data_IF_714428573358
#
_entry.id   IF_714428573358
#
_cell.length_a   1.000
_cell.length_b   1.000
_cell.length_c   1.000
_cell.angle_alpha   90.00
_cell.angle_beta   90.00
_cell.angle_gamma   90.00
#
_symmetry.space_group_name_H-M   'P 1'
#
loop_
_entity.id
_entity.type
_entity.pdbx_description
1 polymer ?
#
# COMPACT_ATOMS: atom_id res chain seq x y z
N UNK A 1 0.67 -47.04 15.24
CA UNK A 1 0.59 -45.89 16.09
C UNK A 1 1.75 -45.01 16.30
N UNK A 2 2.88 -45.76 16.64
CA UNK A 2 4.37 -44.83 16.68
C UNK A 2 4.71 -44.62 15.36
N UNK A 3 4.47 -44.32 13.87
CA UNK A 3 4.58 -44.02 12.68
C UNK A 3 4.04 -42.82 12.79
N UNK A 4 2.91 -42.64 13.06
CA UNK A 4 1.58 -41.69 12.94
C UNK A 4 2.00 -40.40 13.86
N UNK A 5 2.62 -41.10 14.58
CA UNK A 5 3.28 -39.89 16.25
C UNK A 5 5.01 -39.69 15.53
N UNK A 6 5.03 -40.35 14.67
CA UNK A 6 6.86 -39.59 14.62
C UNK A 6 6.48 -38.73 13.17
N UNK A 7 5.63 -39.31 12.01
CA UNK A 7 5.18 -38.25 11.19
C UNK A 7 4.63 -36.75 11.81
N UNK A 8 3.83 -36.54 12.66
CA UNK A 8 3.05 -35.85 13.42
C UNK A 8 4.29 -34.59 14.20
N UNK A 9 4.98 -35.40 14.51
CA UNK A 9 6.34 -35.17 14.92
C UNK A 9 7.01 -34.26 14.16
N UNK A 10 7.68 -34.83 13.21
CA UNK A 10 8.55 -34.22 12.53
C UNK A 10 7.22 -33.23 11.39
N UNK A 11 6.39 -32.92 11.03
CA UNK A 11 5.51 -32.78 10.36
C UNK A 11 5.65 -31.09 11.55
N UNK A 12 5.39 -31.24 12.63
CA UNK A 12 5.08 -30.03 13.19
C UNK A 12 6.70 -29.50 13.40
N UNK A 13 7.62 -30.20 13.55
CA UNK A 13 9.10 -29.44 13.66
C UNK A 13 9.19 -28.67 12.52
N UNK A 14 8.71 -29.41 10.97
CA UNK A 14 8.93 -28.68 9.74
C UNK A 14 8.39 -27.91 9.54
N UNK A 15 7.11 -27.40 10.20
CA UNK A 15 6.56 -26.20 9.89
C UNK A 15 6.70 -25.56 11.23
N UNK A 16 7.67 -25.26 12.09
CA UNK A 16 7.77 -24.63 13.07
C UNK A 16 9.46 -24.30 12.55
N UNK A 17 10.41 -25.07 12.24
CA UNK A 17 11.27 -24.00 11.52
C UNK A 17 10.63 -22.91 10.41
N UNK A 18 9.88 -23.71 9.31
CA UNK A 18 9.31 -22.85 8.26
C UNK A 18 9.12 -21.34 8.24
N UNK A 19 8.12 -21.72 9.68
CA UNK A 19 7.35 -20.25 10.10
C UNK A 19 8.49 -19.43 10.74
N UNK A 20 9.86 -19.73 11.67
CA UNK A 20 10.46 -19.04 12.15
C UNK A 20 11.35 -18.51 11.15
N UNK A 21 12.01 -19.00 10.02
CA UNK A 21 12.80 -18.57 9.05
C UNK A 21 11.92 -17.55 7.96
N UNK A 22 10.25 -17.82 7.90
CA UNK A 22 9.61 -16.55 7.71
C UNK A 22 9.48 -15.55 8.41
N UNK A 23 9.54 -15.63 9.66
CA UNK A 23 9.63 -14.94 11.09
C UNK A 23 10.75 -13.64 10.25
N UNK A 24 11.90 -14.53 10.24
CA UNK A 24 13.39 -13.95 10.49
C UNK A 24 13.57 -13.19 9.23
N UNK A 25 12.52 -13.34 7.84
CA UNK A 25 12.82 -12.88 6.44
C UNK A 25 12.08 -11.33 6.85
N UNK A 26 10.76 -11.38 7.35
CA UNK A 26 9.60 -9.97 7.96
C UNK A 26 10.54 -9.68 8.04
N UNK A 27 10.98 -10.00 9.42
CA UNK A 27 12.30 -9.01 10.35
C UNK A 27 13.22 -8.50 9.77
N UNK A 28 14.49 -8.97 8.96
CA UNK A 28 15.40 -8.55 7.50
C UNK A 28 14.50 -7.33 6.95
N UNK A 29 13.82 -8.02 6.03
CA UNK A 29 13.10 -7.22 5.14
C UNK A 29 12.35 -5.86 5.98
N UNK A 30 12.09 -5.57 7.20
CA UNK A 30 11.49 -4.38 7.77
C UNK A 30 12.71 -3.57 8.44
N UNK A 31 13.86 -3.78 8.77
CA UNK A 31 14.80 -3.34 8.80
C UNK A 31 15.40 -2.50 7.75
N UNK A 32 15.41 -3.80 6.34
CA UNK A 32 16.07 -2.95 5.00
C UNK A 32 15.34 -1.56 4.74
N UNK A 33 14.01 -1.85 4.93
CA UNK A 33 12.86 -0.94 4.51
C UNK A 33 12.89 0.40 5.36
N UNK A 34 13.27 0.26 6.38
CA UNK A 34 13.82 1.22 7.32
C UNK A 34 14.78 1.88 6.66
N UNK A 35 15.91 1.39 6.56
CA UNK A 35 17.36 1.68 5.78
C UNK A 35 16.95 2.34 4.53
N UNK A 36 16.12 2.15 3.88
CA UNK A 36 16.15 2.62 2.28
C UNK A 36 15.16 3.66 2.21
N UNK A 37 14.35 4.01 3.62
CA UNK A 37 13.35 4.96 3.55
C UNK A 37 14.21 6.19 3.58
N UNK A 38 15.53 6.37 5.02
CA UNK A 38 16.39 7.07 5.27
C UNK A 38 16.20 8.06 4.21
N UNK A 39 17.33 7.35 2.88
CA UNK A 39 18.40 8.12 1.88
C UNK A 39 17.35 8.54 0.92
N UNK A 40 16.12 7.81 0.81
CA UNK A 40 14.99 8.73 -0.31
C UNK A 40 14.60 9.86 0.88
N UNK A 41 14.27 10.01 1.60
CA UNK A 41 14.18 10.97 2.51
C UNK A 41 14.71 12.36 2.74
N UNK A 42 16.24 11.79 2.68
CA UNK A 42 17.08 13.53 2.37
C UNK A 42 17.39 13.35 1.15
N UNK A 43 17.22 12.57 -0.15
CA UNK A 43 16.99 12.76 -1.20
C UNK A 43 15.98 13.94 -1.90
N UNK A 44 14.82 13.69 -1.00
CA UNK A 44 13.36 14.42 -1.13
C UNK A 44 13.64 15.42 -0.44
N UNK A 45 14.35 15.86 0.67
CA UNK A 45 14.69 17.35 1.47
C UNK A 45 15.65 17.77 0.08
N UNK A 46 16.48 17.11 -0.36
CA UNK A 46 17.50 17.84 -0.94
C UNK A 46 16.79 18.62 -2.18
N UNK A 47 16.12 18.07 -2.59
CA UNK A 47 15.25 17.98 -3.98
C UNK A 47 14.30 19.24 -3.24
N UNK A 48 13.69 19.47 -2.51
CA UNK A 48 12.41 20.17 -2.10
C UNK A 48 12.89 21.93 -2.06
N UNK A 49 14.30 21.79 -1.98
CA UNK A 49 14.84 23.07 -2.07
C UNK A 49 15.13 23.66 -3.72
N UNK A 50 14.83 22.87 -4.52
CA UNK A 50 15.51 22.81 -6.10
C UNK A 50 13.63 23.11 -6.84
N UNK A 51 13.47 24.39 -7.47
CA UNK A 51 11.96 23.99 -7.70
C UNK A 51 12.62 23.68 -9.62
N UNK A 52 13.32 22.81 -10.20
CA UNK A 52 13.36 22.93 -11.23
C UNK A 52 12.73 21.69 -12.32
N UNK A 53 12.24 21.44 -13.03
CA UNK A 53 11.45 20.38 -13.85
C UNK A 53 12.44 19.25 -13.81
N UNK A 54 13.42 19.01 -13.23
CA UNK A 54 14.43 17.70 -13.19
C UNK A 54 14.03 17.32 -11.55
N UNK A 55 13.89 18.31 -10.94
CA UNK A 55 13.85 18.46 -9.17
C UNK A 55 12.08 17.54 -9.25
N UNK A 56 11.56 18.05 -9.91
CA UNK A 56 10.04 17.74 -9.89
C UNK A 56 9.96 16.03 -10.24
N UNK A 57 10.83 15.65 -11.39
CA UNK A 57 10.93 14.66 -12.35
C UNK A 57 12.06 13.20 -11.24
N UNK A 58 12.26 13.79 -10.13
CA UNK A 58 12.99 13.00 -9.71
C UNK A 58 12.08 12.74 -7.99
N UNK A 59 11.74 13.97 -7.54
CA UNK A 59 11.09 13.69 -6.59
C UNK A 59 9.60 12.47 -6.64
N UNK A 60 8.96 12.67 -8.02
CA UNK A 60 7.87 11.34 -8.89
C UNK A 60 8.98 10.07 -9.09
N UNK A 61 10.00 9.96 -9.18
CA UNK A 61 10.77 8.68 -9.03
C UNK A 61 10.73 8.16 -7.73
N UNK A 62 11.47 9.06 -6.60
CA UNK A 62 11.51 8.70 -5.20
C UNK A 62 10.26 8.25 -4.49
N UNK A 63 9.07 8.87 -4.78
CA UNK A 63 7.79 8.37 -4.53
C UNK A 63 7.34 6.80 -5.06
N UNK A 64 7.85 6.65 -6.38
CA UNK A 64 7.59 5.16 -7.00
C UNK A 64 8.40 4.19 -6.08
N UNK A 65 9.67 4.77 -5.60
CA UNK A 65 10.72 3.87 -4.85
C UNK A 65 9.81 3.72 -3.51
N UNK A 66 9.60 4.21 -3.00
CA UNK A 66 8.84 4.50 -1.80
C UNK A 66 7.87 3.78 -1.49
N UNK A 67 7.10 3.33 -2.69
CA UNK A 67 5.77 2.49 -3.33
C UNK A 67 6.27 1.35 -3.21
N UNK A 68 7.15 0.77 -4.21
CA UNK A 68 7.66 -0.60 -4.02
C UNK A 68 8.30 -0.76 -2.90
N UNK A 69 8.57 -0.10 -2.15
CA UNK A 69 9.00 -0.72 -0.54
C UNK A 69 7.90 -1.09 0.27
N UNK A 70 7.23 -0.46 0.24
CA UNK A 70 5.62 -0.73 1.19
C UNK A 70 5.26 -1.84 0.21
N UNK A 71 5.23 -1.68 -0.67
CA UNK A 71 4.02 -3.12 -1.17
C UNK A 71 5.17 -4.13 -1.16
N UNK A 72 6.26 -5.03 -0.86
CA UNK A 72 6.91 -5.58 -1.05
C UNK A 72 6.91 -5.70 0.77
N UNK A 73 6.85 -4.94 1.63
CA UNK A 73 6.55 -5.23 3.02
C UNK A 73 5.08 -5.47 2.97
N UNK A 74 4.26 -5.01 2.67
CA UNK A 74 3.13 -5.75 3.02
C UNK A 74 2.93 -6.85 2.21
N UNK A 75 3.56 -7.55 1.10
CA UNK A 75 3.11 -8.92 0.71
C UNK A 75 4.09 -9.51 1.69
N UNK A 76 4.74 -9.51 2.30
CA UNK A 76 5.61 -10.24 3.23
C UNK A 76 5.00 -10.42 4.16
N UNK A 77 4.21 -9.23 4.75
CA UNK A 77 2.72 -9.36 6.10
C UNK A 77 1.77 -10.68 5.72
N UNK A 78 1.08 -10.56 3.95
CA UNK A 78 0.20 -10.96 4.25
C UNK A 78 0.44 -12.49 3.91
N UNK A 79 1.52 -12.83 3.55
CA UNK A 79 1.97 -14.34 3.81
C UNK A 79 2.26 -14.71 5.47
N UNK A 80 2.72 -13.80 6.45
CA UNK A 80 2.43 -14.41 7.86
C UNK A 80 1.27 -14.78 7.86
N UNK A 81 1.70 -16.12 9.23
CA UNK A 81 0.66 -16.87 9.30
C UNK A 81 -0.05 -16.14 10.47
N UNK A 82 0.50 -15.06 11.08
CA UNK A 82 -0.20 -14.26 12.46
C UNK A 82 -0.21 -13.02 11.63
N UNK A 83 -1.31 -12.56 11.37
CA UNK A 83 -1.69 -11.44 10.68
C UNK A 83 -2.90 -10.59 12.01
N UNK A 84 -2.15 -10.19 13.14
CA UNK A 84 -3.43 -9.91 13.28
C UNK A 84 -3.94 -8.29 12.68
N UNK A 85 -5.12 -8.75 12.53
CA UNK A 85 -6.17 -7.69 11.86
C UNK A 85 -6.68 -7.73 12.88
N UNK A 86 -6.72 -5.68 13.29
CA UNK A 86 -7.83 -4.82 13.94
C UNK A 86 -8.89 -5.35 13.62
N UNK A 87 -9.97 -5.14 13.48
CA UNK A 87 -11.13 -5.06 12.81
C UNK A 87 -11.78 -4.03 13.93
N UNK A 88 -12.13 -2.56 13.12
CA UNK A 88 -13.26 -1.55 14.09
C UNK A 88 -13.70 -0.98 12.92
N UNK A 89 -14.78 -0.03 13.36
CA UNK A 89 -15.62 0.68 12.82
C UNK A 89 -14.43 1.54 12.39
N UNK A 90 -14.64 1.93 11.15
CA UNK A 90 -13.60 2.95 10.41
C UNK A 90 -14.07 3.79 9.37
N UNK A 91 -13.97 5.17 9.51
CA UNK A 91 -14.67 5.82 8.48
C UNK A 91 -13.84 6.02 6.96
N UNK A 92 -14.43 5.40 5.71
CA UNK A 92 -14.44 5.41 5.12
C UNK A 92 -13.87 6.65 4.04
N UNK A 93 -14.57 7.83 4.19
CA UNK A 93 -14.56 9.23 3.82
C UNK A 93 -12.74 9.57 4.38
N UNK A 94 -12.43 9.41 5.28
CA UNK A 94 -11.09 9.49 6.13
C UNK A 94 -10.10 8.84 5.75
N UNK A 95 -10.28 7.32 5.45
CA UNK A 95 -9.13 6.50 4.95
C UNK A 95 -8.98 7.06 2.74
N UNK A 96 -10.36 7.15 2.37
CA UNK A 96 -9.67 7.64 0.76
C UNK A 96 -9.39 8.71 0.65
N UNK A 97 -9.82 9.93 1.86
CA UNK A 97 -9.20 11.25 2.19
C UNK A 97 -7.53 11.33 2.05
N UNK A 98 -7.07 10.45 3.14
CA UNK A 98 -5.58 10.07 3.23
C UNK A 98 -5.00 9.64 2.19
N UNK A 99 -5.56 8.12 1.81
CA UNK A 99 -4.84 8.26 0.20
C UNK A 99 -4.49 9.31 -0.73
N UNK A 100 -5.90 9.70 -0.83
CA UNK A 100 -5.89 10.85 -1.79
C UNK A 100 -4.91 12.16 -1.49
N UNK A 101 -4.35 12.30 -0.64
CA UNK A 101 -3.36 13.28 -0.24
C UNK A 101 -2.24 12.93 -0.53
N UNK A 102 -1.75 11.50 0.14
CA UNK A 102 -0.73 10.82 -0.31
C UNK A 102 -0.72 10.85 -1.96
N UNK A 103 -1.02 10.99 -3.08
CA UNK A 103 -0.95 11.08 -4.30
C UNK A 103 -1.32 12.45 -4.98
N UNK A 104 -1.42 13.34 -3.97
CA UNK A 104 -1.98 14.66 -4.34
C UNK A 104 -0.71 15.25 -5.71
N UNK A 105 0.38 15.33 -5.61
CA UNK A 105 1.58 15.71 -6.25
C UNK A 105 1.58 14.81 -7.77
N UNK A 106 0.96 13.41 -7.86
CA UNK A 106 1.16 13.11 -8.66
C UNK A 106 -0.15 13.12 -9.90
N UNK A 107 -1.55 13.89 -8.94
CA UNK A 107 -2.63 14.31 -9.72
C UNK A 107 -2.25 15.54 -10.33
N UNK A 108 -1.40 16.61 -9.77
CA UNK A 108 -1.07 17.63 -10.10
C UNK A 108 -0.12 17.67 -11.30
N UNK A 109 0.87 16.99 -11.04
CA UNK A 109 1.70 16.97 -11.85
C UNK A 109 1.71 16.43 -13.31
N UNK A 110 0.56 15.31 -13.30
CA UNK A 110 -0.08 14.77 -14.23
C UNK A 110 -0.82 15.59 -15.24
N UNK A 111 -1.76 16.78 -14.49
CA UNK A 111 -2.93 17.47 -14.66
C UNK A 111 -4.16 16.02 -15.03
N UNK A 112 -4.49 15.39 -13.90
CA UNK A 112 -5.04 14.58 -13.79
C UNK A 112 -6.30 15.25 -12.92
N UNK A 113 -7.29 14.80 -13.48
CA UNK A 113 -8.77 15.69 -13.09
C UNK A 113 -9.41 14.42 -11.96
N UNK A 114 -9.39 14.92 -10.90
CA UNK A 114 -10.22 14.10 -9.87
C UNK A 114 -11.56 14.41 -9.14
N UNK A 115 -12.51 13.39 -9.39
CA UNK A 115 -13.43 13.98 -8.78
C UNK A 115 -13.90 13.02 -8.01
N UNK A 116 -14.44 13.41 -6.78
CA UNK A 116 -14.73 12.63 -5.65
C UNK A 116 -15.51 13.07 -4.88
N UNK A 117 -17.05 12.36 -4.66
CA UNK A 117 -18.51 12.22 -3.98
C UNK A 117 -17.36 11.68 -2.49
N UNK A 118 -18.10 12.82 -1.44
CA UNK A 118 -17.98 12.34 -0.26
C UNK A 118 -18.49 10.83 0.16
N UNK A 119 -18.49 9.79 1.07
CA UNK A 119 -18.71 8.59 0.92
C UNK A 119 -19.64 8.54 2.34
N UNK A 120 -19.67 9.80 3.68
CA UNK A 120 -20.53 9.36 4.76
C UNK A 120 -20.78 8.22 4.96
N UNK A 121 -19.59 7.15 5.19
CA UNK A 121 -20.07 5.51 5.69
C UNK A 121 -19.17 5.52 6.36
N UNK A 122 -19.30 4.66 7.58
CA UNK A 122 -18.34 3.39 7.99
C UNK A 122 -18.54 1.73 7.49
N UNK A 123 -17.28 1.49 7.48
CA UNK A 123 -17.11 -0.32 7.56
C UNK A 123 -16.57 -0.98 8.65
N UNK A 124 -16.76 -1.79 8.79
CA UNK A 124 -15.54 -2.82 10.11
C UNK A 124 -14.98 -3.49 9.39
N UNK A 125 -13.61 -2.77 9.17
CA UNK A 125 -12.25 -3.47 8.98
C UNK A 125 -11.60 -2.78 9.54
N UNK A 126 -9.94 -3.38 8.85
CA UNK A 126 -8.29 -2.80 9.02
C UNK A 126 -8.16 -1.72 8.64
N UNK A 127 -8.15 -0.69 9.24
CA UNK A 127 -7.59 0.95 8.41
C UNK A 127 -6.49 0.60 7.94
N UNK A 128 -5.37 0.00 8.42
CA UNK A 128 -4.23 -0.82 7.77
C UNK A 128 -4.12 -0.96 6.09
N UNK A 129 -4.78 -1.81 6.59
CA UNK A 129 -4.73 -2.61 5.34
C UNK A 129 -5.65 -2.05 4.50
N UNK A 130 -7.39 -1.42 4.72
CA UNK A 130 -7.98 -1.33 3.75
C UNK A 130 -7.31 0.39 3.19
N UNK A 131 -6.43 1.19 3.72
CA UNK A 131 -5.69 2.23 3.61
C UNK A 131 -4.82 1.68 1.72
N UNK A 132 -3.71 0.76 2.29
CA UNK A 132 -2.91 0.10 1.46
C UNK A 132 -4.13 -0.33 0.23
N UNK A 133 -4.64 -1.19 0.83
CA UNK A 133 -5.86 -1.46 -0.92
C UNK A 133 -6.11 -0.72 -1.57
N UNK A 134 -6.64 0.52 -1.13
CA UNK A 134 -7.04 1.92 -1.95
C UNK A 134 -5.55 2.46 -2.76
N UNK A 135 -4.78 2.78 -1.66
CA UNK A 135 -3.19 3.20 -2.31
C UNK A 135 -2.55 2.29 -3.77
N UNK A 136 -2.77 0.85 -3.48
CA UNK A 136 -2.35 0.16 -4.23
C UNK A 136 -3.60 0.36 -5.58
N UNK A 137 -4.91 0.62 -5.37
CA UNK A 137 -5.75 0.88 -6.70
C UNK A 137 -5.68 2.03 -7.31
N UNK A 138 -5.67 3.14 -6.44
CA UNK A 138 -5.23 4.44 -7.07
C UNK A 138 -3.81 4.59 -7.54
N UNK A 139 -2.57 3.89 -7.03
CA UNK A 139 -1.36 4.14 -7.71
C UNK A 139 -1.81 3.48 -9.06
N UNK A 140 -2.06 2.09 -9.33
CA UNK A 140 -2.53 1.43 -10.73
C UNK A 140 -3.51 2.06 -11.45
N UNK A 141 -4.50 3.13 -11.12
CA UNK A 141 -5.63 3.73 -11.69
C UNK A 141 -4.81 5.24 -12.32
N UNK A 142 -3.59 5.79 -11.59
CA UNK A 142 -2.65 6.93 -12.42
C UNK A 142 -1.72 6.42 -12.86
N UNK A 143 -1.24 5.20 -12.76
CA UNK A 143 -0.30 4.53 -13.56
C UNK A 143 -0.79 4.39 -15.10
N UNK A 144 -2.00 3.50 -15.25
CA UNK A 144 -2.24 3.51 -16.37
C UNK A 144 -3.27 4.51 -17.49
N UNK A 145 -3.57 5.39 -16.14
CA UNK A 145 -4.06 7.29 -16.74
C UNK A 145 -3.04 7.93 -17.37
N UNK A 146 -2.91 8.06 -18.26
CA UNK A 146 -2.00 9.20 -18.58
C UNK A 146 -2.26 10.44 -18.79
N UNK A 147 -3.87 10.70 -19.43
CA UNK A 147 -4.79 12.11 -19.19
C UNK A 147 -6.31 11.53 -18.75
N UNK A 148 -7.34 12.70 -18.55
CA UNK A 148 -7.85 12.10 -18.33
C UNK A 148 -8.21 11.91 -16.58
N UNK A 149 -9.44 11.74 -16.21
CA UNK A 149 -10.30 11.43 -14.79
C UNK A 149 -9.92 10.31 -14.29
N UNK A 150 -9.98 10.45 -13.01
CA UNK A 150 -10.04 9.22 -11.55
C UNK A 150 -11.39 9.82 -11.13
N UNK A 151 -12.30 9.18 -10.65
CA UNK A 151 -13.44 9.23 -10.36
C UNK A 151 -13.92 7.99 -9.06
N UNK A 152 -14.09 8.43 -7.99
CA UNK A 152 -14.64 7.96 -6.74
C UNK A 152 -15.75 8.25 -5.76
N UNK A 153 -16.14 6.84 -5.90
CA UNK A 153 -17.67 7.07 -5.08
C UNK A 153 -18.18 5.91 -4.90
N UNK A 154 -19.54 5.90 -4.10
CA UNK A 154 -20.11 4.84 -3.47
C UNK A 154 -20.98 4.43 -4.78
N UNK A 155 -20.86 3.21 -5.22
CA UNK A 155 -21.79 2.58 -5.77
C UNK A 155 -23.03 1.91 -5.25
N UNK A 156 -23.66 2.01 -4.50
CA UNK A 156 -24.90 1.27 -3.73
C UNK A 156 -23.73 1.25 -1.78
N UNK A 157 -24.58 0.59 -1.16
CA UNK A 157 -24.58 1.05 -0.17
C UNK A 157 -22.70 0.60 0.98
N UNK A 158 -22.08 -0.33 -0.31
CA UNK A 158 -21.08 -0.76 0.24
C UNK A 158 -19.73 -1.07 -0.67
N UNK A 159 -20.06 -0.42 -1.75
CA UNK A 159 -19.56 -0.79 -2.86
C UNK A 159 -18.61 0.77 -3.47
N UNK A 160 -17.78 0.76 -2.81
CA UNK A 160 -16.39 1.45 -3.22
C UNK A 160 -15.99 1.35 -4.50
N UNK A 161 -16.16 2.19 -5.55
CA UNK A 161 -15.99 2.37 -6.86
C UNK A 161 -15.29 3.44 -6.95
N UNK A 162 -13.53 3.19 -7.76
CA UNK A 162 -12.73 4.04 -8.01
C UNK A 162 -12.34 3.32 -9.86
N UNK A 163 -12.81 4.82 -10.45
CA UNK A 163 -12.62 4.59 -11.81
C UNK A 163 -12.31 5.40 -12.90
N UNK A 164 -11.28 4.99 -13.60
CA UNK A 164 -10.35 5.48 -13.93
C UNK A 164 -10.48 5.57 -15.77
N UNK A 165 -10.29 6.73 -16.52
CA UNK A 165 -10.77 6.67 -18.13
C UNK A 165 -9.58 6.32 -18.95
N UNK A 166 -8.28 5.67 -17.92
CA UNK A 166 -7.27 4.94 -18.63
C UNK A 166 -7.28 4.06 -19.84
N UNK A 167 -6.14 3.67 -20.24
CA UNK A 167 -6.15 2.50 -21.42
C UNK A 167 -6.28 1.29 -20.47
N UNK A 168 -7.31 0.26 -20.27
CA UNK A 168 -7.46 -0.93 -19.72
C UNK A 168 -6.57 -2.22 -20.38
#
# INVERSE_FOLDING_TARGET
>A
REIIRLLCEEHTAYQTETNRRYAEMIDYYTVWAHQIKTPIASMRLTLQNEDSPLSRRLTGELFRIEQYVEMVLTFLRLNAESTDYVFQECDLDRIVRGALRKFSSEFISRKLHLVYEPLHTTAVTDEKWLSFVIEQVLSNALKYTPAGSITIFLAGEKKLRIQDTGIG
#
